data_IF_323265446091
#
_entry.id   IF_323265446091
#
_cell.length_a   1.000
_cell.length_b   1.000
_cell.length_c   1.000
_cell.angle_alpha   90.00
_cell.angle_beta   90.00
_cell.angle_gamma   90.00
#
_symmetry.space_group_name_H-M   'P 1'
#
loop_
_entity.id
_entity.type
_entity.pdbx_description
1 polymer ?
#
# COMPACT_ATOMS: atom_id res chain seq x y z
N UNK A 1 19.89 -12.92 28.15
CA UNK A 1 19.21 -12.19 28.22
C UNK A 1 18.91 -11.73 26.81
N UNK A 2 17.62 -11.50 26.06
CA UNK A 2 17.59 -10.74 25.04
C UNK A 2 17.65 -9.34 25.25
N UNK A 3 18.15 -8.29 24.75
CA UNK A 3 18.16 -7.57 25.35
C UNK A 3 17.08 -6.25 24.84
N UNK A 4 16.93 -5.32 25.28
CA UNK A 4 15.46 -4.46 25.79
C UNK A 4 15.44 -4.12 24.10
N UNK A 5 16.58 -3.72 23.32
CA UNK A 5 15.95 -3.82 21.41
C UNK A 5 15.33 -5.16 21.42
N UNK A 6 15.89 -6.50 21.43
CA UNK A 6 15.01 -7.65 20.78
C UNK A 6 13.63 -7.72 21.57
N UNK A 7 13.37 -7.28 22.73
CA UNK A 7 11.91 -7.21 23.17
C UNK A 7 11.14 -6.19 22.06
N UNK A 8 11.41 -4.87 21.96
CA UNK A 8 10.97 -4.03 21.29
C UNK A 8 11.31 -4.58 20.02
N UNK A 9 11.54 -5.07 19.54
CA UNK A 9 11.70 -5.92 18.05
C UNK A 9 10.37 -6.51 17.63
N UNK A 10 10.21 -7.53 18.72
CA UNK A 10 8.85 -8.95 18.85
C UNK A 10 7.75 -7.99 19.29
N UNK A 11 7.89 -7.10 20.51
CA UNK A 11 6.57 -6.47 20.03
C UNK A 11 6.38 -5.27 19.52
N UNK A 12 6.87 -4.79 18.71
CA UNK A 12 6.59 -4.01 17.73
C UNK A 12 6.14 -4.93 16.80
N UNK A 13 6.69 -5.72 16.27
CA UNK A 13 6.19 -6.37 15.21
C UNK A 13 5.07 -7.39 15.22
N UNK A 14 4.49 -7.54 16.42
CA UNK A 14 2.82 -7.92 16.81
C UNK A 14 1.79 -6.70 16.21
N UNK A 15 2.16 -5.65 16.91
CA UNK A 15 1.80 -4.16 16.40
C UNK A 15 1.77 -4.08 15.03
N UNK A 16 2.47 -4.22 14.16
CA UNK A 16 2.42 -3.97 13.01
C UNK A 16 1.93 -4.91 12.18
N UNK A 17 1.59 -6.06 12.66
CA UNK A 17 1.03 -7.41 12.14
C UNK A 17 -0.49 -7.02 12.07
N UNK A 18 -0.52 -6.39 13.52
CA UNK A 18 -2.04 -6.34 14.09
C UNK A 18 -3.05 -4.91 13.76
N UNK A 19 -2.05 -3.72 13.29
CA UNK A 19 -2.49 -2.53 12.34
C UNK A 19 -2.52 -2.08 10.91
N UNK A 20 -1.80 -3.22 10.37
CA UNK A 20 -1.80 -3.23 8.73
C UNK A 20 -3.11 -3.81 8.41
N UNK A 21 -3.79 -4.78 8.39
CA UNK A 21 -5.28 -5.47 8.54
C UNK A 21 -6.30 -4.27 8.97
N UNK A 22 -5.91 -3.20 9.48
CA UNK A 22 -6.73 -1.59 9.80
C UNK A 22 -6.24 -0.97 9.05
N UNK A 23 -5.81 -1.04 7.87
CA UNK A 23 -5.48 0.01 6.82
C UNK A 23 -6.60 0.42 6.29
N UNK A 24 -7.32 1.66 6.20
CA UNK A 24 -8.33 2.17 4.83
C UNK A 24 -7.33 2.70 3.99
N UNK A 25 -7.95 2.17 2.81
CA UNK A 25 -7.82 2.78 1.79
C UNK A 25 -8.72 3.23 1.08
N UNK A 26 -8.42 5.16 0.77
CA UNK A 26 -8.99 6.17 0.65
C UNK A 26 -9.94 5.33 -0.65
N UNK A 27 -10.68 6.65 -1.10
CA UNK A 27 -11.26 6.55 -2.29
C UNK A 27 -10.11 7.00 -3.29
N UNK A 28 -9.91 6.93 -4.56
CA UNK A 28 -9.00 7.14 -5.20
C UNK A 28 -9.92 7.32 -7.07
N UNK A 29 -9.75 8.60 -7.29
CA UNK A 29 -9.96 9.23 -8.27
C UNK A 29 -9.39 9.25 -9.17
N UNK A 30 -9.10 8.92 -10.94
CA UNK A 30 -8.30 9.50 -11.51
C UNK A 30 -8.72 9.79 -13.03
N UNK A 31 -8.33 11.08 -13.54
CA UNK A 31 -9.12 11.08 -14.81
C UNK A 31 -8.05 10.45 -15.50
N UNK A 32 -8.77 10.03 -17.25
CA UNK A 32 -7.89 9.63 -17.92
C UNK A 32 -8.56 9.94 -19.63
N UNK A 33 -7.80 9.52 -20.47
CA UNK A 33 -8.55 10.64 -21.79
C UNK A 33 -9.82 9.85 -22.36
N UNK A 34 -9.99 8.88 -21.85
CA UNK A 34 -11.24 7.90 -21.96
C UNK A 34 -12.34 8.27 -21.18
N UNK A 35 -11.80 9.58 -19.91
CA UNK A 35 -12.97 9.37 -18.85
C UNK A 35 -12.64 9.39 -17.71
N UNK A 36 -13.01 8.76 -16.75
CA UNK A 36 -12.78 9.21 -15.09
C UNK A 36 -12.98 8.03 -14.61
N UNK A 37 -12.02 6.91 -13.60
CA UNK A 37 -11.77 5.67 -12.98
C UNK A 37 -11.55 6.33 -11.25
N UNK A 38 -12.91 5.48 -10.93
CA UNK A 38 -12.76 5.76 -9.48
C UNK A 38 -12.23 4.23 -8.56
N UNK A 39 -11.81 4.34 -7.56
CA UNK A 39 -11.12 3.35 -6.78
C UNK A 39 -12.05 3.30 -5.54
N UNK A 40 -13.14 2.58 -5.48
CA UNK A 40 -13.82 2.93 -3.97
C UNK A 40 -13.84 1.58 -3.11
N UNK A 41 -14.15 1.56 -1.95
CA UNK A 41 -14.37 0.51 -0.83
C UNK A 41 -13.17 -0.28 -0.80
N UNK A 42 -12.05 0.02 -0.80
CA UNK A 42 -10.71 -0.94 -1.21
C UNK A 42 -10.41 -1.29 0.53
N UNK A 43 -9.75 -2.28 0.71
CA UNK A 43 -9.63 -2.81 1.83
C UNK A 43 -8.31 -4.26 1.63
N UNK A 44 -7.81 -4.03 2.99
CA UNK A 44 -6.86 -5.29 3.04
C UNK A 44 -7.68 -6.38 3.54
N UNK A 45 -7.79 -7.10 2.62
CA UNK A 45 -8.28 -8.55 2.46
C UNK A 45 -7.16 -9.83 2.87
N UNK A 46 -6.23 -9.81 2.74
CA UNK A 46 -5.23 -10.47 3.59
C UNK A 46 -3.88 -9.83 3.80
N UNK A 47 -3.43 -10.07 4.49
CA UNK A 47 -1.44 -10.20 5.08
C UNK A 47 -0.86 -11.18 5.26
N UNK A 48 0.34 -11.05 4.91
CA UNK A 48 1.83 -12.07 4.89
C UNK A 48 2.32 -11.43 6.10
N UNK A 49 2.88 -11.55 7.17
CA UNK A 49 3.58 -11.16 7.88
C UNK A 49 4.86 -11.16 7.61
N UNK A 50 5.97 -9.99 7.67
CA UNK A 50 7.27 -10.15 7.05
C UNK A 50 8.30 -11.62 7.64
N UNK A 51 8.90 -12.16 7.07
CA UNK A 51 9.67 -13.48 6.87
C UNK A 51 11.33 -13.00 8.04
N UNK A 52 11.90 -11.77 7.35
CA UNK A 52 12.31 -10.94 8.09
C UNK A 52 12.35 -9.54 7.86
N UNK A 53 12.58 -9.35 9.05
CA UNK A 53 12.52 -8.06 10.13
C UNK A 53 13.98 -7.48 11.48
N UNK A 54 14.12 -6.45 10.97
CA UNK A 54 15.52 -6.62 12.13
C UNK A 54 15.16 -4.96 12.82
N UNK A 55 15.95 -4.42 14.08
CA UNK A 55 15.77 -3.54 14.36
C UNK A 55 17.26 -3.09 14.84
N UNK A 56 17.40 -2.07 14.28
CA UNK A 56 18.83 -1.38 14.58
C UNK A 56 18.41 -0.01 15.15
N UNK A 57 19.61 0.08 15.96
CA UNK A 57 19.64 2.08 16.62
C UNK A 57 20.81 2.86 16.07
N UNK A 58 20.19 3.30 15.25
CA UNK A 58 21.07 4.38 14.40
C UNK A 58 21.54 5.91 15.36
N UNK A 59 22.53 6.23 15.80
CA UNK A 59 23.15 7.12 16.42
C UNK A 59 22.16 8.70 15.80
N UNK A 60 22.26 9.49 16.44
CA UNK A 60 22.05 9.51 17.72
C UNK A 60 21.09 9.05 18.81
N UNK A 61 20.08 8.89 18.46
CA UNK A 61 18.57 8.50 19.08
C UNK A 61 17.45 8.11 18.35
N UNK A 62 18.02 7.20 16.94
CA UNK A 62 17.08 6.93 15.94
C UNK A 62 16.87 5.36 16.06
N UNK A 63 16.02 4.65 16.31
CA UNK A 63 15.84 3.06 15.61
C UNK A 63 15.24 2.91 14.21
N UNK A 64 15.78 2.17 13.55
CA UNK A 64 15.51 2.09 12.41
C UNK A 64 14.97 0.76 11.98
N UNK A 65 13.71 0.05 11.72
CA UNK A 65 12.97 -1.00 11.47
C UNK A 65 13.14 -1.48 10.00
N UNK A 66 13.70 -2.15 9.83
CA UNK A 66 13.41 -2.65 8.21
C UNK A 66 12.57 -4.26 8.23
N UNK A 67 11.77 -4.39 7.37
CA UNK A 67 10.97 -5.58 7.16
C UNK A 67 11.15 -6.00 5.54
N UNK A 68 10.99 -7.28 5.46
CA UNK A 68 11.14 -7.86 4.17
C UNK A 68 10.03 -8.56 3.73
N UNK A 69 10.03 -9.14 2.31
CA UNK A 69 8.87 -10.28 1.84
C UNK A 69 7.67 -9.87 2.19
N UNK A 70 7.14 -8.79 2.72
CA UNK A 70 5.68 -9.12 3.10
C UNK A 70 4.96 -8.95 1.77
N UNK A 71 3.46 -9.38 2.20
CA UNK A 71 2.45 -9.64 1.08
C UNK A 71 1.35 -8.89 1.53
N UNK A 72 0.41 -8.08 0.55
CA UNK A 72 -0.87 -7.80 1.06
C UNK A 72 -1.36 -7.75 -0.31
N UNK A 73 -2.36 -8.33 0.07
CA UNK A 73 -3.85 -8.38 -1.01
C UNK A 73 -4.73 -7.69 -0.38
N UNK A 74 -5.21 -6.76 -1.47
CA UNK A 74 -6.38 -5.29 -1.07
C UNK A 74 -7.11 -5.85 -2.72
N UNK A 75 -8.59 -5.40 -1.99
CA UNK A 75 -9.87 -6.07 -2.91
C UNK A 75 -10.88 -4.40 -2.73
N UNK A 76 -11.52 -4.21 -3.52
CA UNK A 76 -12.56 -3.78 -3.26
C UNK A 76 -13.32 -3.23 -4.95
N UNK A 77 -13.61 -2.37 -5.30
CA UNK A 77 -14.57 -1.57 -6.27
C UNK A 77 -14.14 -0.74 -6.84
N UNK A 78 -14.20 -0.56 -8.56
CA UNK A 78 -13.84 0.67 -9.05
C UNK A 78 -15.00 1.07 -9.82
N UNK A 79 -15.17 2.21 -10.08
CA UNK A 79 -16.60 2.83 -10.82
C UNK A 79 -15.99 3.53 -12.31
N UNK A 80 -16.25 3.06 -13.45
CA UNK A 80 -15.66 3.92 -14.82
C UNK A 80 -16.79 4.56 -15.08
N UNK A 81 -16.30 5.75 -15.34
CA UNK A 81 -17.49 6.82 -16.32
C UNK A 81 -16.57 7.26 -17.61
N UNK A 82 -16.53 6.84 -18.47
CA UNK A 82 -16.61 7.06 -20.18
C UNK A 82 -17.21 8.21 -20.66
N UNK A 83 -16.13 9.42 -21.15
CA UNK A 83 -16.79 10.28 -22.09
C UNK A 83 -16.50 9.77 -23.58
N UNK A 84 -16.93 9.16 -24.28
CA UNK A 84 -16.82 9.02 -25.75
C UNK A 84 -17.95 9.04 -26.27
N UNK A 85 -17.62 9.44 -27.65
CA UNK A 85 -19.08 10.20 -28.38
C UNK A 85 -19.77 8.74 -28.80
N UNK A 86 -19.16 7.50 -28.89
CA UNK A 86 -19.90 5.94 -28.78
C UNK A 86 -20.77 5.18 -27.94
N UNK A 87 -20.52 5.59 -26.55
CA UNK A 87 -21.35 5.07 -25.92
C UNK A 87 -22.50 5.74 -25.31
N UNK A 88 -23.74 5.62 -25.04
CA UNK A 88 -24.90 5.95 -24.37
C UNK A 88 -24.11 6.86 -23.03
N UNK A 89 -24.24 8.06 -23.05
CA UNK A 89 -23.77 9.23 -21.80
C UNK A 89 -24.57 8.79 -20.87
N UNK A 90 -24.14 7.85 -19.50
CA UNK A 90 -24.45 7.87 -18.47
C UNK A 90 -24.50 6.68 -17.68
N UNK A 91 -24.21 5.33 -18.10
CA UNK A 91 -23.92 4.37 -16.99
C UNK A 91 -22.71 4.14 -16.81
N UNK A 92 -22.45 4.19 -15.62
CA UNK A 92 -21.47 3.88 -14.59
C UNK A 92 -20.82 2.38 -14.44
N UNK A 93 -19.68 2.05 -15.26
CA UNK A 93 -19.47 0.83 -15.04
C UNK A 93 -18.67 0.39 -13.87
N UNK A 94 -19.41 -0.49 -13.10
CA UNK A 94 -18.78 -0.86 -12.01
C UNK A 94 -18.09 -2.24 -11.84
N UNK A 95 -16.92 -2.52 -11.47
CA UNK A 95 -16.54 -3.81 -11.37
C UNK A 95 -16.15 -4.27 -10.09
N UNK A 96 -14.99 -5.23 -9.80
CA UNK A 96 -14.57 -5.85 -8.49
C UNK A 96 -13.55 -5.75 -8.74
N UNK A 97 -12.08 -5.67 -7.68
CA UNK A 97 -10.41 -5.83 -8.45
C UNK A 97 -10.06 -6.63 -6.72
N UNK A 98 -8.91 -6.91 -7.33
CA UNK A 98 -8.41 -7.63 -6.56
C UNK A 98 -6.79 -7.63 -6.72
N UNK A 99 -6.26 -7.09 -5.81
CA UNK A 99 -4.70 -7.25 -5.86
C UNK A 99 -4.02 -7.72 -5.07
N UNK A 100 -2.69 -8.50 -5.05
CA UNK A 100 -1.76 -8.79 -4.45
C UNK A 100 -0.30 -7.75 -4.97
N UNK A 101 -0.04 -7.41 -3.91
CA UNK A 101 1.41 -6.61 -3.46
C UNK A 101 2.52 -7.01 -2.87
N UNK A 102 3.27 -8.00 -3.55
CA UNK A 102 4.11 -8.70 -3.12
C UNK A 102 5.69 -8.25 -3.08
N UNK A 103 6.18 -9.19 -2.36
CA UNK A 103 7.76 -8.87 -1.76
C UNK A 103 7.60 -6.92 -1.24
N UNK A 104 6.56 -6.84 -0.45
CA UNK A 104 6.82 -5.36 0.27
C UNK A 104 7.93 -5.74 0.80
N UNK A 105 8.79 -4.95 0.83
CA UNK A 105 9.86 -3.94 1.89
C UNK A 105 9.43 -2.40 2.36
N UNK A 106 9.74 -2.55 3.80
CA UNK A 106 9.59 -1.04 4.74
C UNK A 106 10.45 -1.27 5.15
N UNK A 107 11.36 0.17 5.53
CA UNK A 107 12.14 0.97 6.00
C UNK A 107 11.08 1.92 7.49
N UNK A 108 10.84 1.84 8.16
CA UNK A 108 10.82 3.11 9.14
C UNK A 108 11.95 3.47 9.98
N UNK A 109 12.15 4.90 9.89
CA UNK A 109 12.76 5.29 11.40
C UNK A 109 11.76 6.20 11.70
N UNK A 110 12.37 5.92 13.10
CA UNK A 110 11.50 6.55 14.22
C UNK A 110 12.72 7.30 15.36
N UNK A 111 12.59 8.41 15.37
CA UNK A 111 13.32 9.16 16.17
C UNK A 111 12.77 9.14 17.56
N UNK A 112 13.41 10.00 18.37
CA UNK A 112 13.21 9.50 20.29
C UNK A 112 13.59 11.06 20.27
N UNK A 113 12.85 11.76 20.64
CA UNK A 113 13.02 13.46 21.19
C UNK A 113 12.62 13.39 22.45
N UNK A 114 12.50 14.44 23.47
CA UNK A 114 11.78 14.97 24.98
C UNK A 114 11.39 15.89 24.17
N UNK A 115 10.00 16.56 25.16
CA UNK A 115 9.39 17.46 25.62
C UNK A 115 10.47 18.83 25.90
N UNK A 116 9.69 19.91 26.33
CA UNK A 116 10.53 21.43 27.00
C UNK A 116 10.58 20.81 28.26
N UNK A 117 9.13 20.19 28.96
CA UNK A 117 9.11 19.71 29.98
C UNK A 117 9.93 17.83 30.61
N UNK A 118 10.52 17.68 29.54
CA UNK A 118 11.33 16.62 29.38
C UNK A 118 10.84 15.23 29.66
N UNK A 119 9.77 15.06 29.02
CA UNK A 119 8.88 13.99 28.86
C UNK A 119 9.35 13.15 27.52
N UNK A 120 9.81 11.96 27.21
CA UNK A 120 10.03 11.22 25.89
C UNK A 120 9.31 11.47 24.75
N UNK A 121 9.61 11.37 23.70
CA UNK A 121 8.62 11.72 22.59
C UNK A 121 9.49 10.84 21.50
N UNK A 122 8.32 10.64 20.68
CA UNK A 122 9.05 9.29 19.35
C UNK A 122 8.07 10.10 18.14
N UNK A 123 9.21 10.54 17.07
CA UNK A 123 8.98 10.89 15.90
C UNK A 123 9.13 10.60 14.81
N UNK A 124 8.48 10.04 13.68
CA UNK A 124 8.12 9.28 12.59
C UNK A 124 9.19 9.91 11.59
N UNK A 125 11.00 9.87 11.59
CA UNK A 125 11.74 10.40 11.17
C UNK A 125 12.05 10.01 9.15
N UNK A 126 11.83 8.84 9.43
CA UNK A 126 11.77 8.49 7.45
C UNK A 126 10.71 7.20 7.68
N UNK A 127 10.13 7.38 6.74
CA UNK A 127 9.34 6.05 5.78
C UNK A 127 9.25 5.28 4.46
N UNK A 128 9.68 4.66 3.95
CA UNK A 128 9.65 4.02 2.91
C UNK A 128 9.07 2.58 2.64
N UNK A 129 8.69 2.98 1.58
CA UNK A 129 8.25 1.13 1.22
C UNK A 129 8.54 0.90 -0.55
N UNK A 130 9.15 -0.30 -0.99
CA UNK A 130 9.12 -0.66 -2.07
C UNK A 130 8.16 -1.59 -2.13
N UNK A 131 7.84 -2.26 -3.45
CA UNK A 131 6.75 -3.13 -3.75
C UNK A 131 7.52 -4.03 -4.95
N UNK A 132 7.88 -5.73 -4.60
CA UNK A 132 8.66 -6.05 -5.84
C UNK A 132 7.57 -6.69 -7.22
N UNK A 133 6.28 -6.44 -7.27
CA UNK A 133 5.36 -7.09 -7.91
C UNK A 133 4.02 -6.61 -7.60
N UNK A 134 3.19 -6.63 -8.59
CA UNK A 134 1.55 -6.24 -8.49
C UNK A 134 1.02 -7.28 -9.00
N UNK A 135 0.35 -7.98 -8.81
CA UNK A 135 -0.75 -8.87 -9.38
C UNK A 135 -2.03 -8.50 -9.19
N UNK A 136 -2.92 -8.10 -10.28
CA UNK A 136 -4.00 -7.37 -10.74
C UNK A 136 -4.82 -8.52 -11.05
N UNK A 137 -6.14 -8.64 -10.64
CA UNK A 137 -7.26 -9.52 -11.20
C UNK A 137 -8.45 -8.43 -11.00
N UNK A 138 -9.16 -8.49 -12.42
CA UNK A 138 -10.85 -7.64 -12.32
C UNK A 138 -11.75 -8.84 -12.30
N UNK A 139 -12.67 -8.28 -11.63
CA UNK A 139 -14.22 -9.00 -12.33
C UNK A 139 -15.09 -8.03 -12.60
N UNK A 140 -15.96 -8.49 -13.70
CA UNK A 140 -17.17 -7.67 -14.02
C UNK A 140 -16.93 -6.59 -15.01
N UNK A 141 -15.87 -6.36 -15.48
CA UNK A 141 -15.18 -5.63 -16.38
C UNK A 141 -15.51 -5.18 -17.59
N UNK A 142 -16.51 -6.55 -18.20
CA UNK A 142 -17.04 -6.50 -19.76
C UNK A 142 -15.90 -6.58 -20.60
N UNK A 143 -16.00 -5.40 -21.48
CA UNK A 143 -14.93 -5.23 -22.19
C UNK A 143 -14.45 -4.77 -22.29
N UNK A 144 -14.17 -3.57 -20.73
CA UNK A 144 -13.10 -2.50 -20.15
C UNK A 144 -11.57 -3.03 -19.31
N UNK A 145 -11.50 -4.26 -19.58
CA UNK A 145 -10.43 -5.01 -18.96
C UNK A 145 -9.51 -4.49 -19.01
N UNK A 146 -9.17 -3.93 -19.92
CA UNK A 146 -8.06 -3.23 -20.55
C UNK A 146 -7.96 -1.99 -20.27
N UNK A 147 -9.02 -1.34 -20.17
CA UNK A 147 -8.58 0.19 -19.95
C UNK A 147 -8.65 0.47 -18.40
N UNK A 148 -8.98 -0.84 -17.32
CA UNK A 148 -9.23 -0.63 -16.36
C UNK A 148 -7.39 -0.73 -15.75
N UNK A 149 -7.20 -1.98 -16.30
CA UNK A 149 -5.71 -2.21 -16.11
C UNK A 149 -4.71 -1.04 -15.89
N UNK A 150 -4.98 -0.34 -17.23
CA UNK A 150 -3.99 0.58 -17.72
C UNK A 150 -3.90 1.84 -16.99
N UNK A 151 -5.25 1.88 -16.26
CA UNK A 151 -5.58 3.17 -15.80
C UNK A 151 -4.72 3.03 -14.08
N UNK A 152 -4.98 1.46 -13.76
CA UNK A 152 -4.64 1.49 -12.11
C UNK A 152 -3.23 1.14 -12.30
N UNK A 153 -2.36 0.52 -13.73
CA UNK A 153 -1.33 0.47 -13.47
C UNK A 153 -0.38 2.65 -13.66
N UNK A 154 -1.27 3.19 -14.27
CA UNK A 154 -1.00 4.49 -13.94
C UNK A 154 -0.96 5.30 -12.58
N UNK A 155 -1.67 4.70 -11.92
CA UNK A 155 -2.08 5.32 -10.34
C UNK A 155 -1.10 5.06 -9.78
N UNK A 156 -0.82 3.53 -9.92
CA UNK A 156 0.33 2.75 -8.94
C UNK A 156 1.60 3.54 -9.20
N UNK A 157 2.08 4.45 -10.69
CA UNK A 157 3.15 4.83 -10.65
C UNK A 157 2.84 6.32 -10.37
N UNK A 158 1.84 6.92 -10.28
CA UNK A 158 1.84 8.33 -9.88
C UNK A 158 1.77 8.32 -8.26
N UNK A 159 1.23 7.91 -7.37
CA UNK A 159 0.97 8.17 -6.26
C UNK A 159 2.21 7.96 -5.37
N UNK A 160 3.20 7.94 -5.86
CA UNK A 160 4.75 8.18 -5.34
C UNK A 160 5.17 6.28 -4.23
N UNK A 161 4.19 5.74 -4.18
CA UNK A 161 4.18 4.58 -3.31
C UNK A 161 5.42 3.71 -4.21
N UNK A 162 5.60 3.65 -5.53
CA UNK A 162 6.27 2.76 -6.47
C UNK A 162 7.18 3.45 -7.07
N UNK A 163 8.13 3.76 -7.44
CA UNK A 163 9.25 3.85 -8.44
C UNK A 163 9.95 2.55 -8.92
N UNK A 164 9.49 1.48 -8.58
CA UNK A 164 10.19 0.34 -8.64
C UNK A 164 9.47 -1.06 -8.73
N UNK A 165 8.26 -0.98 -9.61
CA UNK A 165 7.38 -2.60 -9.23
C UNK A 165 7.56 -3.11 -10.96
N UNK A 166 7.53 -4.13 -10.76
CA UNK A 166 7.88 -5.15 -11.95
C UNK A 166 6.01 -5.60 -11.66
N UNK A 167 5.21 -5.40 -13.06
CA UNK A 167 4.28 -5.86 -13.44
C UNK A 167 3.90 -7.69 -13.94
N UNK A 168 3.61 -8.25 -13.97
CA UNK A 168 3.34 -9.68 -14.17
C UNK A 168 1.59 -9.70 -14.73
N UNK A 169 1.40 -10.19 -15.90
CA UNK A 169 0.25 -10.44 -16.58
C UNK A 169 0.35 -12.17 -16.08
N UNK A 170 -0.86 -12.12 -15.97
CA UNK A 170 -1.26 -13.62 -16.54
C UNK A 170 -2.53 -13.68 -17.04
#
# INVERSE_FOLDING_TARGET
>A
MPTGLAYLREVGMKVVNEEVLKLSLPTITETVEAGQVSIVNAFISKYWAPVEYNLDLVKPNTFTWSMSKMHIRAAGEFVARLNGALLLPSVPIQGQFETLLGHIGLTISVRMTRTSLGAPQVESAYCKSEIGYVDLNVRNTGVLTDFFINSFKGWLLRTQLLRQTTFHEH
#
